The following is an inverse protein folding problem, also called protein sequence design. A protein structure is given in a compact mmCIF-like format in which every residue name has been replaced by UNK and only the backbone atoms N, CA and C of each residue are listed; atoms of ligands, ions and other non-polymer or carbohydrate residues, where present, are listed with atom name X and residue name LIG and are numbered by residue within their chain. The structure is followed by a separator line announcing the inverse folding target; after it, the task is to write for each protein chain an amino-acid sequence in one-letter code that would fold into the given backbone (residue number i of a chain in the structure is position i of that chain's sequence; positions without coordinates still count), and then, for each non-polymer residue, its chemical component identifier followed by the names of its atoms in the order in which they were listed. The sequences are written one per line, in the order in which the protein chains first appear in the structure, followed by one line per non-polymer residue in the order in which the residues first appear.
data_IF_746856505439
#
_entry.id   IF_746856505439
#
_cell.length_a   1.000
_cell.length_b   1.000
_cell.length_c   1.000
_cell.angle_alpha   90.00
_cell.angle_beta   90.00
_cell.angle_gamma   90.00
#
_symmetry.space_group_name_H-M   'P 1'
#
loop_
_entity.id
_entity.type
_entity.pdbx_description
1 polymer ?
2 polymer ?
3 polymer ?
4 water ?
#
# COMPACT_ATOMS: atom_id res chain seq x y z
N UNK A 1 23.02 -5.70 5.43
CA UNK A 1 22.80 -4.55 6.30
C UNK A 1 21.60 -4.83 7.21
N UNK A 2 21.26 -3.90 8.09
CA UNK A 2 20.21 -4.12 9.07
C UNK A 2 18.84 -3.96 8.44
N UNK A 3 17.95 -4.91 8.71
CA UNK A 3 16.58 -4.93 8.23
C UNK A 3 15.61 -4.98 9.40
N UNK A 4 14.37 -4.57 9.14
CA UNK A 4 13.31 -4.52 10.15
C UNK A 4 12.13 -5.34 9.65
N UNK A 5 11.69 -6.31 10.46
CA UNK A 5 10.57 -7.18 10.10
C UNK A 5 9.47 -7.03 11.14
N UNK A 6 8.29 -6.63 10.68
CA UNK A 6 7.17 -6.32 11.57
C UNK A 6 6.22 -7.50 11.71
N UNK A 7 5.41 -7.44 12.76
CA UNK A 7 4.36 -8.43 12.99
C UNK A 7 3.23 -8.26 11.98
N UNK A 8 2.35 -9.27 11.95
CA UNK A 8 1.32 -9.32 10.95
C UNK A 8 0.10 -8.45 11.26
N UNK A 9 -0.80 -8.39 10.28
CA UNK A 9 -1.98 -7.55 10.38
C UNK A 9 -2.89 -7.98 11.53
N UNK A 10 -3.61 -7.01 12.08
CA UNK A 10 -4.49 -7.25 13.21
C UNK A 10 -5.76 -6.44 13.08
N UNK A 11 -6.78 -6.88 13.81
CA UNK A 11 -8.02 -6.13 13.95
C UNK A 11 -8.30 -6.05 15.44
N UNK A 12 -8.73 -4.86 15.89
CA UNK A 12 -9.01 -4.64 17.29
C UNK A 12 -10.28 -3.82 17.42
N UNK A 13 -10.99 -4.00 18.57
CA UNK A 13 -12.21 -3.25 18.78
C UNK A 13 -11.91 -1.82 19.21
N UNK A 14 -12.84 -0.91 18.96
CA UNK A 14 -12.73 0.45 19.52
C UNK A 14 -12.51 0.41 21.04
N UNK A 15 -11.55 1.23 21.49
CA UNK A 15 -11.21 1.32 22.90
C UNK A 15 -10.10 0.40 23.34
N UNK A 16 -9.75 -0.61 22.53
CA UNK A 16 -8.79 -1.63 22.92
C UNK A 16 -7.37 -1.12 22.71
N UNK A 17 -6.41 -2.03 22.90
CA UNK A 17 -5.00 -1.75 22.61
C UNK A 17 -4.48 -2.68 21.53
N UNK A 18 -3.49 -2.20 20.79
CA UNK A 18 -2.82 -3.01 19.77
C UNK A 18 -1.33 -2.82 19.96
N UNK A 19 -0.57 -3.91 19.85
CA UNK A 19 0.89 -3.87 19.87
C UNK A 19 1.42 -4.35 18.52
N UNK A 20 2.26 -3.53 17.89
CA UNK A 20 2.99 -3.91 16.68
C UNK A 20 4.44 -4.14 17.08
N UNK A 21 5.03 -5.23 16.60
CA UNK A 21 6.41 -5.60 16.87
C UNK A 21 7.28 -5.27 15.66
N UNK A 22 8.57 -5.07 15.91
CA UNK A 22 9.53 -4.66 14.87
C UNK A 22 10.87 -5.28 15.26
N UNK A 23 11.26 -6.34 14.57
CA UNK A 23 12.48 -7.08 14.91
C UNK A 23 13.63 -6.66 14.00
N UNK A 24 14.73 -6.23 14.60
CA UNK A 24 15.92 -5.86 13.85
C UNK A 24 16.82 -7.06 13.63
N UNK A 25 17.52 -7.06 12.51
CA UNK A 25 18.49 -8.11 12.18
C UNK A 25 19.48 -7.54 11.18
N UNK A 26 20.71 -8.05 11.22
CA UNK A 26 21.73 -7.69 10.26
C UNK A 26 22.76 -6.70 10.74
N UNK A 27 22.57 -6.11 11.92
CA UNK A 27 23.51 -5.14 12.48
C UNK A 27 23.14 -4.95 13.94
N UNK A 28 23.96 -4.20 14.65
CA UNK A 28 23.70 -3.92 16.07
C UNK A 28 22.45 -3.07 16.22
N UNK A 29 21.43 -3.66 16.85
CA UNK A 29 20.15 -2.98 17.08
C UNK A 29 20.35 -1.64 17.77
N UNK A 30 21.20 -1.61 18.81
CA UNK A 30 21.40 -0.42 19.62
C UNK A 30 22.07 0.73 18.86
N UNK A 31 22.59 0.49 17.67
CA UNK A 31 23.17 1.58 16.89
C UNK A 31 22.12 2.44 16.21
N UNK A 32 20.88 1.97 16.15
CA UNK A 32 19.82 2.62 15.40
C UNK A 32 18.82 3.24 16.36
N UNK A 33 17.94 4.09 15.83
CA UNK A 33 16.81 4.61 16.57
C UNK A 33 15.55 4.21 15.82
N UNK A 34 14.52 3.80 16.56
CA UNK A 34 13.30 3.26 15.94
C UNK A 34 12.22 4.32 16.01
N UNK A 35 11.74 4.75 14.83
CA UNK A 35 10.62 5.67 14.72
C UNK A 35 9.41 4.89 14.26
N UNK A 36 8.23 5.39 14.60
CA UNK A 36 7.00 4.81 14.11
C UNK A 36 6.24 5.85 13.30
N UNK A 37 5.83 5.47 12.10
CA UNK A 37 5.14 6.37 11.17
C UNK A 37 3.97 5.59 10.61
N UNK A 38 2.78 6.20 10.59
CA UNK A 38 1.60 5.52 10.07
C UNK A 38 0.98 6.29 8.92
N UNK A 39 0.13 5.60 8.16
CA UNK A 39 -0.67 6.24 7.13
C UNK A 39 -2.07 5.64 7.19
N UNK A 40 -3.02 6.47 7.57
CA UNK A 40 -4.42 6.04 7.60
C UNK A 40 -5.02 6.26 6.22
N UNK A 41 -6.00 5.45 5.82
CA UNK A 41 -6.62 5.61 4.50
C UNK A 41 -7.10 7.03 4.27
N UNK A 42 -6.72 7.58 3.11
CA UNK A 42 -7.06 8.93 2.73
C UNK A 42 -6.26 10.02 3.41
N UNK A 43 -5.31 9.66 4.26
CA UNK A 43 -4.49 10.63 4.98
C UNK A 43 -3.04 10.52 4.53
N UNK A 44 -2.24 11.49 4.96
CA UNK A 44 -0.82 11.47 4.67
C UNK A 44 -0.03 10.72 5.73
N UNK A 45 1.29 10.74 5.56
CA UNK A 45 2.18 10.15 6.57
C UNK A 45 2.06 10.91 7.89
N UNK A 46 2.14 10.17 9.00
CA UNK A 46 2.03 10.78 10.32
C UNK A 46 3.05 10.14 11.27
N UNK A 47 3.94 10.96 11.83
CA UNK A 47 4.93 10.46 12.77
C UNK A 47 4.32 10.27 14.15
N UNK A 48 4.61 9.13 14.78
CA UNK A 48 4.06 8.83 16.08
C UNK A 48 5.06 9.02 17.21
N UNK A 49 6.34 8.81 16.95
CA UNK A 49 7.33 8.94 17.99
C UNK A 49 8.57 8.13 17.65
N UNK A 50 9.50 8.14 18.59
CA UNK A 50 10.78 7.48 18.41
C UNK A 50 11.24 6.90 19.75
N UNK A 51 12.09 5.90 19.64
CA UNK A 51 12.65 5.17 20.79
C UNK A 51 14.13 4.95 20.62
N UNK A 52 14.87 5.15 21.72
CA UNK A 52 16.27 4.77 21.80
C UNK A 52 16.32 3.34 22.36
N UNK A 53 16.73 2.33 21.58
CA UNK A 53 16.70 0.96 22.10
C UNK A 53 17.57 0.71 23.32
N UNK A 54 18.77 1.30 23.38
CA UNK A 54 19.65 1.08 24.52
C UNK A 54 18.98 1.49 25.83
N UNK A 55 18.59 2.77 25.92
CA UNK A 55 18.07 3.35 27.13
C UNK A 55 16.57 3.17 27.30
N UNK A 56 15.85 2.89 26.22
CA UNK A 56 14.40 2.93 26.27
C UNK A 56 13.80 4.31 26.25
N UNK A 57 14.61 5.36 26.13
CA UNK A 57 14.08 6.72 26.09
C UNK A 57 13.21 6.91 24.84
N UNK A 58 12.17 7.74 24.99
CA UNK A 58 11.21 7.93 23.91
C UNK A 58 10.89 9.41 23.74
N UNK A 59 10.34 9.74 22.57
CA UNK A 59 9.64 10.99 22.33
C UNK A 59 8.39 10.63 21.56
N UNK A 60 7.24 11.13 21.99
CA UNK A 60 5.99 10.88 21.29
C UNK A 60 5.41 12.16 20.71
N UNK A 61 4.75 12.02 19.57
CA UNK A 61 4.01 13.14 19.01
C UNK A 61 2.91 13.57 19.98
N UNK A 62 2.75 14.89 20.11
CA UNK A 62 1.75 15.44 21.02
C UNK A 62 0.40 14.77 20.80
N UNK A 63 0.07 14.44 19.54
CA UNK A 63 -1.23 13.90 19.21
C UNK A 63 -1.48 12.55 19.86
N UNK A 64 -0.44 11.78 20.19
CA UNK A 64 -0.63 10.45 20.78
C UNK A 64 -0.23 10.36 22.25
N UNK A 65 0.33 11.43 22.79
CA UNK A 65 0.80 11.45 24.16
C UNK A 65 -0.37 11.20 25.11
N UNK A 66 -0.30 10.10 25.84
CA UNK A 66 -1.33 9.71 26.79
C UNK A 66 -1.92 8.35 26.51
N UNK A 67 -1.70 7.81 25.32
CA UNK A 67 -2.28 6.52 24.98
C UNK A 67 -1.34 5.70 24.09
N UNK A 68 -0.05 6.03 24.07
CA UNK A 68 0.92 5.26 23.32
C UNK A 68 2.11 4.95 24.21
N UNK A 69 2.70 3.77 24.00
CA UNK A 69 3.99 3.45 24.58
C UNK A 69 4.88 2.89 23.50
N UNK A 70 6.21 3.03 23.69
CA UNK A 70 7.17 2.39 22.80
C UNK A 70 8.21 1.69 23.65
N UNK A 71 8.37 0.39 23.44
CA UNK A 71 9.20 -0.41 24.33
C UNK A 71 10.11 -1.31 23.53
N UNK A 72 10.98 -2.06 24.22
CA UNK A 72 11.85 -2.97 23.49
C UNK A 72 12.21 -4.15 24.38
N UNK A 73 12.58 -5.23 23.71
CA UNK A 73 13.21 -6.39 24.35
C UNK A 73 14.58 -6.54 23.69
N UNK A 74 15.61 -6.00 24.36
CA UNK A 74 16.96 -6.03 23.81
C UNK A 74 17.43 -7.46 23.54
N UNK A 75 17.03 -8.40 24.41
CA UNK A 75 17.50 -9.78 24.27
C UNK A 75 17.08 -10.41 22.96
N UNK A 76 16.02 -9.91 22.31
CA UNK A 76 15.56 -10.43 21.03
C UNK A 76 15.55 -9.36 19.94
N UNK A 77 16.23 -8.25 20.17
CA UNK A 77 16.38 -7.18 19.16
C UNK A 77 15.03 -6.72 18.61
N UNK A 78 14.04 -6.59 19.50
CA UNK A 78 12.68 -6.28 19.06
C UNK A 78 12.18 -5.00 19.71
N UNK A 79 11.57 -4.13 18.90
CA UNK A 79 10.92 -2.91 19.34
C UNK A 79 9.41 -3.13 19.25
N UNK A 80 8.67 -2.46 20.13
CA UNK A 80 7.21 -2.55 20.17
C UNK A 80 6.61 -1.16 20.26
N UNK A 81 5.45 -1.00 19.62
CA UNK A 81 4.57 0.15 19.77
C UNK A 81 3.21 -0.35 20.19
N UNK A 82 2.72 0.19 21.30
CA UNK A 82 1.38 -0.13 21.77
C UNK A 82 0.55 1.13 21.76
N UNK A 83 -0.57 1.09 21.03
CA UNK A 83 -1.50 2.20 20.90
C UNK A 83 -2.83 1.78 21.52
N UNK A 84 -3.34 2.60 22.42
CA UNK A 84 -4.49 2.25 23.26
C UNK A 84 -5.61 3.25 23.05
N UNK A 85 -6.80 2.89 23.54
CA UNK A 85 -7.94 3.77 23.33
C UNK A 85 -8.30 3.90 21.86
N UNK A 86 -8.28 2.79 21.12
CA UNK A 86 -8.30 2.87 19.66
C UNK A 86 -9.63 3.42 19.15
N UNK A 87 -9.56 4.24 18.11
CA UNK A 87 -10.74 4.72 17.42
C UNK A 87 -10.62 4.38 15.93
N UNK A 88 -11.69 4.67 15.18
CA UNK A 88 -11.65 4.45 13.74
C UNK A 88 -10.53 5.21 13.05
N UNK A 89 -10.11 6.35 13.61
CA UNK A 89 -9.02 7.11 13.03
C UNK A 89 -7.67 6.41 13.20
N UNK A 90 -7.62 5.33 13.96
CA UNK A 90 -6.38 4.58 14.14
C UNK A 90 -6.26 3.42 13.15
N UNK A 91 -7.28 3.16 12.33
CA UNK A 91 -7.10 2.21 11.24
C UNK A 91 -6.07 2.78 10.28
N UNK A 92 -4.99 2.03 10.07
CA UNK A 92 -3.87 2.59 9.32
C UNK A 92 -2.84 1.49 9.06
N UNK A 93 -1.93 1.77 8.12
CA UNK A 93 -0.71 1.01 7.97
C UNK A 93 0.37 1.63 8.87
N UNK A 94 0.96 0.82 9.75
CA UNK A 94 1.93 1.27 10.73
C UNK A 94 3.31 0.77 10.31
N UNK A 95 4.27 1.68 10.20
CA UNK A 95 5.66 1.33 9.92
C UNK A 95 6.56 1.63 11.09
N UNK A 96 7.56 0.77 11.30
CA UNK A 96 8.73 1.17 12.07
C UNK A 96 9.87 1.49 11.10
N UNK A 97 10.75 2.40 11.51
CA UNK A 97 11.79 2.84 10.59
C UNK A 97 12.94 3.50 11.35
N UNK A 98 14.16 3.29 10.86
CA UNK A 98 15.29 4.12 11.23
C UNK A 98 15.30 5.28 10.24
N UNK A 99 14.93 6.46 10.72
CA UNK A 99 14.81 7.63 9.84
C UNK A 99 16.11 8.42 9.80
N UNK A 100 16.23 9.22 8.75
CA UNK A 100 17.39 10.10 8.57
C UNK A 100 16.89 11.54 8.67
N UNK A 101 17.04 12.16 9.83
CA UNK A 101 16.64 13.53 10.07
C UNK A 101 17.85 14.44 10.09
N UNK A 102 18.79 14.16 10.99
CA UNK A 102 20.08 14.84 11.05
C UNK A 102 21.15 13.83 10.65
N UNK A 103 22.08 14.24 9.75
CA UNK A 103 23.08 13.31 9.29
C UNK A 103 24.27 13.18 10.25
N UNK A 104 25.08 12.17 9.98
CA UNK A 104 26.30 11.94 10.74
C UNK A 104 27.44 12.91 10.44
N UNK A 105 28.48 12.82 11.29
CA UNK A 105 29.66 13.65 11.08
C UNK A 105 30.33 13.34 9.75
N UNK A 106 30.23 12.11 9.29
CA UNK A 106 30.45 11.71 7.90
C UNK A 106 29.16 11.07 7.37
N UNK A 107 28.97 11.02 6.06
CA UNK A 107 27.67 10.56 5.54
C UNK A 107 27.54 9.07 5.24
N UNK A 108 28.52 8.22 5.59
CA UNK A 108 28.45 6.82 5.21
C UNK A 108 27.20 6.14 5.76
N UNK A 109 26.77 6.50 6.97
CA UNK A 109 25.60 5.89 7.59
C UNK A 109 24.33 6.72 7.43
N UNK A 110 24.34 7.65 6.49
CA UNK A 110 23.19 8.52 6.21
C UNK A 110 22.24 7.77 5.26
N UNK A 111 21.51 6.80 5.83
CA UNK A 111 20.53 6.02 5.10
C UNK A 111 19.43 5.63 6.07
N UNK A 112 18.30 5.21 5.51
CA UNK A 112 17.15 4.78 6.28
C UNK A 112 16.91 3.28 6.10
N UNK A 113 16.20 2.71 7.08
CA UNK A 113 15.73 1.34 7.01
C UNK A 113 14.28 1.35 7.45
N UNK A 114 13.41 0.76 6.64
CA UNK A 114 11.97 0.72 6.92
C UNK A 114 11.51 -0.72 7.02
N UNK A 115 10.62 -0.96 7.97
CA UNK A 115 9.88 -2.22 8.00
C UNK A 115 8.89 -2.28 6.86
N UNK A 116 8.22 -3.43 6.76
CA UNK A 116 7.30 -3.64 5.65
C UNK A 116 5.91 -3.06 5.90
N UNK A 117 5.60 -2.63 7.13
CA UNK A 117 4.28 -2.13 7.42
C UNK A 117 3.37 -3.20 8.00
N UNK A 118 2.54 -2.81 8.97
CA UNK A 118 1.57 -3.69 9.59
C UNK A 118 0.22 -3.01 9.48
N UNK A 119 -0.76 -3.69 8.89
CA UNK A 119 -2.10 -3.12 8.78
C UNK A 119 -2.89 -3.38 10.06
N UNK A 120 -3.44 -2.31 10.65
CA UNK A 120 -4.29 -2.42 11.84
C UNK A 120 -5.65 -1.85 11.47
N UNK A 121 -6.70 -2.64 11.69
CA UNK A 121 -8.07 -2.22 11.40
C UNK A 121 -8.83 -2.18 12.73
N UNK A 122 -9.52 -1.06 12.95
CA UNK A 122 -10.35 -0.91 14.17
C UNK A 122 -11.80 -1.18 13.77
N UNK A 123 -12.38 -2.22 14.36
CA UNK A 123 -13.76 -2.63 14.00
C UNK A 123 -14.38 -3.43 15.13
N UNK A 124 -15.71 -3.35 15.24
CA UNK A 124 -16.44 -4.22 16.18
C UNK A 124 -16.77 -5.56 15.48
N UNK A 125 -16.44 -5.70 14.19
CA UNK A 125 -16.87 -6.87 13.40
C UNK A 125 -15.94 -8.06 13.61
N UNK A 126 -16.47 -9.25 13.35
CA UNK A 126 -15.68 -10.47 13.55
C UNK A 126 -14.71 -10.70 12.40
N UNK A 127 -13.54 -11.22 12.70
CA UNK A 127 -12.66 -11.64 11.62
C UNK A 127 -13.26 -12.87 10.96
N UNK A 128 -13.08 -12.97 9.64
CA UNK A 128 -13.45 -14.22 8.99
C UNK A 128 -12.52 -14.50 7.83
N UNK A 129 -12.08 -15.75 7.76
CA UNK A 129 -11.28 -16.22 6.66
C UNK A 129 -12.07 -16.29 5.38
N UNK A 130 -11.36 -16.16 4.28
CA UNK A 130 -11.99 -16.25 2.98
C UNK A 130 -12.20 -17.70 2.56
N UNK A 131 -13.09 -17.86 1.59
CA UNK A 131 -13.21 -19.07 0.82
C UNK A 131 -12.46 -18.84 -0.48
N UNK A 132 -11.63 -19.80 -0.88
CA UNK A 132 -10.76 -19.64 -2.05
C UNK A 132 -11.25 -20.57 -3.14
N UNK A 133 -11.62 -20.00 -4.29
CA UNK A 133 -12.17 -20.76 -5.39
C UNK A 133 -11.24 -20.67 -6.59
N UNK A 134 -10.91 -21.79 -7.22
CA UNK A 134 -10.05 -21.73 -8.41
C UNK A 134 -10.87 -21.23 -9.58
N UNK A 135 -10.24 -20.42 -10.42
CA UNK A 135 -10.85 -19.88 -11.64
C UNK A 135 -10.14 -20.56 -12.81
N UNK A 136 -10.76 -21.60 -13.35
CA UNK A 136 -10.12 -22.43 -14.36
C UNK A 136 -10.12 -21.73 -15.71
N UNK A 137 -9.09 -21.96 -16.53
CA UNK A 137 -9.03 -21.39 -17.87
C UNK A 137 -9.91 -22.13 -18.87
N UNK A 145 -2.98 -19.47 -27.57
CA UNK A 145 -1.63 -19.01 -27.26
C UNK A 145 -1.36 -18.99 -25.76
N UNK A 146 -2.05 -18.11 -25.06
CA UNK A 146 -1.96 -18.00 -23.60
C UNK A 146 -3.35 -18.15 -23.00
N UNK A 147 -3.38 -18.60 -21.76
CA UNK A 147 -4.60 -18.81 -21.02
C UNK A 147 -4.48 -18.10 -19.69
N UNK A 148 -5.59 -17.54 -19.22
CA UNK A 148 -5.65 -16.86 -17.95
C UNK A 148 -6.32 -17.78 -16.95
N UNK A 149 -5.67 -18.00 -15.82
CA UNK A 149 -6.25 -18.78 -14.75
C UNK A 149 -6.14 -17.98 -13.46
N UNK A 150 -6.99 -18.28 -12.49
CA UNK A 150 -7.00 -17.39 -11.36
C UNK A 150 -7.49 -18.04 -10.10
N UNK A 151 -7.55 -17.24 -9.04
CA UNK A 151 -8.28 -17.66 -7.87
C UNK A 151 -9.03 -16.50 -7.24
N UNK A 152 -10.24 -16.80 -6.81
CA UNK A 152 -11.14 -15.84 -6.19
C UNK A 152 -11.07 -16.05 -4.69
N UNK A 153 -10.77 -14.98 -3.97
CA UNK A 153 -10.63 -15.01 -2.51
C UNK A 153 -11.84 -14.29 -1.98
N UNK A 154 -12.83 -15.04 -1.50
CA UNK A 154 -14.18 -14.52 -1.32
C UNK A 154 -14.50 -14.33 0.16
N UNK A 155 -15.11 -13.17 0.47
CA UNK A 155 -15.72 -12.93 1.78
C UNK A 155 -14.77 -13.05 2.97
N UNK A 156 -13.90 -12.06 3.15
CA UNK A 156 -13.00 -12.05 4.29
C UNK A 156 -13.04 -10.70 4.99
N UNK A 157 -12.62 -10.72 6.27
CA UNK A 157 -12.47 -9.48 7.03
C UNK A 157 -11.45 -9.71 8.12
N UNK A 158 -10.55 -8.75 8.38
CA UNK A 158 -10.46 -7.52 7.58
C UNK A 158 -9.37 -7.65 6.54
N UNK A 159 -9.06 -6.56 5.83
CA UNK A 159 -7.87 -6.56 5.01
C UNK A 159 -6.66 -6.79 5.92
N UNK A 160 -5.56 -7.33 5.39
CA UNK A 160 -5.34 -7.71 3.99
C UNK A 160 -5.18 -9.21 3.80
N UNK A 161 -5.16 -9.58 2.52
CA UNK A 161 -4.87 -10.92 2.04
C UNK A 161 -3.68 -10.83 1.11
N UNK A 162 -2.80 -11.82 1.17
CA UNK A 162 -1.72 -11.93 0.20
C UNK A 162 -1.93 -13.17 -0.68
N UNK A 163 -1.43 -13.09 -1.90
CA UNK A 163 -1.55 -14.17 -2.87
C UNK A 163 -0.22 -14.35 -3.57
N UNK A 164 0.24 -15.60 -3.66
CA UNK A 164 1.38 -15.93 -4.51
C UNK A 164 0.95 -17.12 -5.38
N UNK A 165 1.81 -17.50 -6.31
CA UNK A 165 1.52 -18.62 -7.20
C UNK A 165 2.69 -19.58 -7.18
N UNK A 166 2.39 -20.87 -7.09
CA UNK A 166 3.42 -21.91 -7.05
C UNK A 166 4.51 -21.60 -6.01
N UNK A 167 4.07 -21.15 -4.84
CA UNK A 167 4.94 -20.83 -3.71
C UNK A 167 5.98 -19.75 -4.04
N UNK A 168 5.66 -18.87 -5.00
CA UNK A 168 6.56 -17.82 -5.40
C UNK A 168 7.44 -18.15 -6.58
N UNK A 169 7.47 -19.41 -7.02
CA UNK A 169 8.23 -19.75 -8.22
C UNK A 169 7.63 -19.12 -9.48
N UNK A 170 6.34 -18.77 -9.46
CA UNK A 170 5.66 -18.21 -10.62
C UNK A 170 5.36 -16.75 -10.33
N UNK A 171 6.02 -15.85 -11.06
CA UNK A 171 5.82 -14.41 -10.84
C UNK A 171 5.47 -13.70 -12.15
N UNK A 172 5.92 -14.24 -13.27
CA UNK A 172 5.67 -13.57 -14.54
C UNK A 172 4.19 -13.70 -14.90
N UNK A 173 3.57 -12.59 -15.26
CA UNK A 173 2.19 -12.57 -15.68
C UNK A 173 1.18 -12.63 -14.56
N UNK A 174 1.61 -12.47 -13.32
CA UNK A 174 0.72 -12.49 -12.17
C UNK A 174 0.18 -11.09 -11.94
N UNK A 175 -1.12 -10.98 -11.70
CA UNK A 175 -1.73 -9.70 -11.35
C UNK A 175 -2.77 -9.96 -10.27
N UNK A 176 -2.50 -9.47 -9.06
CA UNK A 176 -3.43 -9.57 -7.95
C UNK A 176 -4.12 -8.22 -7.79
N UNK A 177 -5.42 -8.23 -7.82
CA UNK A 177 -6.22 -7.03 -7.89
C UNK A 177 -6.61 -6.55 -6.49
N UNK A 178 -6.76 -5.23 -6.32
CA UNK A 178 -7.28 -4.71 -5.06
C UNK A 178 -8.68 -5.22 -4.77
N UNK A 179 -8.96 -5.37 -3.48
CA UNK A 179 -10.22 -5.98 -3.05
C UNK A 179 -11.40 -5.04 -3.28
N UNK A 180 -12.58 -5.64 -3.49
CA UNK A 180 -13.84 -4.92 -3.51
C UNK A 180 -14.46 -5.01 -2.13
N UNK A 181 -15.16 -3.95 -1.72
CA UNK A 181 -15.89 -3.95 -0.44
C UNK A 181 -17.37 -4.12 -0.75
N UNK A 182 -17.93 -5.25 -0.33
CA UNK A 182 -19.29 -5.60 -0.69
C UNK A 182 -20.28 -4.87 0.23
N UNK A 183 -21.56 -4.93 -0.16
CA UNK A 183 -22.61 -4.34 0.66
C UNK A 183 -22.69 -5.02 2.03
N UNK A 184 -22.35 -6.31 2.08
CA UNK A 184 -22.37 -7.04 3.35
C UNK A 184 -21.32 -6.53 4.32
N UNK A 185 -20.32 -5.79 3.83
CA UNK A 185 -19.21 -5.37 4.64
C UNK A 185 -17.99 -6.26 4.57
N UNK A 186 -18.02 -7.33 3.77
CA UNK A 186 -16.87 -8.20 3.62
C UNK A 186 -16.10 -7.84 2.35
N UNK A 187 -14.86 -8.30 2.28
CA UNK A 187 -14.00 -8.05 1.14
C UNK A 187 -13.88 -9.30 0.27
N UNK A 188 -13.62 -9.08 -1.03
CA UNK A 188 -13.23 -10.15 -1.93
C UNK A 188 -12.17 -9.60 -2.87
N UNK A 189 -11.20 -10.43 -3.22
CA UNK A 189 -10.28 -10.06 -4.29
C UNK A 189 -10.04 -11.25 -5.21
N UNK A 190 -9.34 -10.99 -6.31
CA UNK A 190 -8.96 -12.04 -7.24
C UNK A 190 -7.52 -11.83 -7.65
N UNK A 191 -6.87 -12.94 -8.00
CA UNK A 191 -5.53 -12.93 -8.60
C UNK A 191 -5.56 -13.78 -9.85
N UNK A 192 -4.94 -13.28 -10.92
CA UNK A 192 -4.93 -13.96 -12.20
C UNK A 192 -3.49 -14.11 -12.66
N UNK A 193 -3.20 -15.21 -13.33
CA UNK A 193 -1.89 -15.39 -13.97
C UNK A 193 -2.12 -15.87 -15.40
N UNK A 194 -1.34 -15.31 -16.32
CA UNK A 194 -1.40 -15.69 -17.72
C UNK A 194 -0.22 -16.59 -18.02
N UNK A 195 -0.51 -17.77 -18.57
CA UNK A 195 0.47 -18.83 -18.77
C UNK A 195 0.31 -19.37 -20.20
N UNK A 196 1.34 -20.03 -20.73
CA UNK A 196 1.21 -20.69 -22.04
C UNK A 196 0.09 -21.72 -22.02
N UNK A 197 -0.77 -21.67 -23.05
CA UNK A 197 -1.86 -22.65 -23.14
C UNK A 197 -1.33 -24.08 -23.24
N UNK A 198 -0.17 -24.25 -23.88
CA UNK A 198 0.42 -25.57 -24.04
C UNK A 198 0.85 -26.18 -22.71
N UNK A 199 0.98 -25.37 -21.67
CA UNK A 199 1.36 -25.84 -20.35
C UNK A 199 0.18 -26.27 -19.49
N UNK A 200 -1.06 -26.07 -19.96
CA UNK A 200 -2.22 -26.40 -19.15
C UNK A 200 -2.31 -27.90 -18.89
N UNK A 201 -1.86 -28.72 -19.82
CA UNK A 201 -1.91 -30.15 -19.63
C UNK A 201 -0.67 -30.75 -19.00
N UNK A 202 0.30 -29.91 -18.60
CA UNK A 202 1.60 -30.39 -18.17
C UNK A 202 2.17 -29.68 -16.94
N UNK A 203 1.62 -28.55 -16.52
CA UNK A 203 2.14 -27.77 -15.39
C UNK A 203 1.04 -27.63 -14.36
N UNK A 204 1.37 -27.92 -13.10
CA UNK A 204 0.44 -27.69 -12.00
C UNK A 204 0.53 -26.23 -11.56
N UNK A 205 -0.62 -25.60 -11.35
CA UNK A 205 -0.69 -24.21 -10.91
C UNK A 205 -1.50 -24.14 -9.61
N UNK A 206 -0.93 -23.48 -8.61
CA UNK A 206 -1.48 -23.42 -7.27
C UNK A 206 -1.37 -21.98 -6.79
N UNK A 207 -2.49 -21.43 -6.32
CA UNK A 207 -2.47 -20.12 -5.71
C UNK A 207 -2.35 -20.26 -4.20
N UNK A 208 -1.40 -19.55 -3.61
CA UNK A 208 -1.16 -19.59 -2.17
C UNK A 208 -1.76 -18.33 -1.57
N UNK A 209 -2.78 -18.49 -0.73
CA UNK A 209 -3.56 -17.39 -0.19
C UNK A 209 -3.38 -17.36 1.31
N UNK A 210 -3.08 -16.18 1.86
CA UNK A 210 -2.88 -16.05 3.30
C UNK A 210 -3.71 -14.91 3.84
N UNK A 211 -4.47 -15.18 4.90
CA UNK A 211 -5.26 -14.18 5.61
C UNK A 211 -4.86 -14.33 7.08
N UNK A 212 -3.77 -13.66 7.45
CA UNK A 212 -3.21 -13.78 8.80
C UNK A 212 -4.23 -13.58 9.92
N UNK A 213 -5.08 -12.54 9.89
CA UNK A 213 -6.02 -12.33 11.01
C UNK A 213 -6.85 -13.55 11.36
N UNK A 214 -7.21 -14.38 10.38
CA UNK A 214 -8.08 -15.53 10.62
C UNK A 214 -7.33 -16.86 10.63
N UNK A 215 -6.00 -16.84 10.64
CA UNK A 215 -5.22 -18.07 10.60
C UNK A 215 -5.66 -18.90 9.38
N UNK A 216 -5.89 -18.23 8.25
CA UNK A 216 -6.30 -18.90 7.01
C UNK A 216 -5.11 -18.89 6.06
N UNK A 217 -4.61 -20.08 5.76
CA UNK A 217 -3.54 -20.24 4.77
C UNK A 217 -3.93 -21.43 3.89
N UNK A 218 -4.21 -21.16 2.62
CA UNK A 218 -4.73 -22.16 1.71
C UNK A 218 -3.93 -22.12 0.41
N UNK A 219 -3.57 -23.29 -0.09
CA UNK A 219 -2.89 -23.43 -1.38
C UNK A 219 -3.87 -24.19 -2.26
N UNK A 220 -4.52 -23.49 -3.20
CA UNK A 220 -5.58 -24.09 -4.01
C UNK A 220 -5.05 -24.44 -5.39
N UNK A 221 -5.13 -25.71 -5.75
CA UNK A 221 -4.82 -26.12 -7.12
C UNK A 221 -5.89 -25.61 -8.09
N UNK A 222 -5.44 -25.04 -9.21
CA UNK A 222 -6.30 -24.54 -10.26
C UNK A 222 -6.13 -25.47 -11.46
N UNK A 223 -7.16 -26.37 -11.72
CA UNK A 223 -7.09 -27.31 -12.84
C UNK A 223 -7.92 -26.82 -14.01
N UNK A 224 -7.47 -27.09 -15.23
CA UNK A 224 -8.33 -26.81 -16.40
C UNK A 224 -9.58 -27.66 -16.35
N UNK A 225 -10.68 -27.08 -16.81
CA UNK A 225 -11.96 -27.79 -16.84
C UNK A 225 -12.06 -28.63 -18.12
N UNK B 1 -4.69 16.55 9.20
CA UNK B 1 -3.93 16.99 10.35
C UNK B 1 -2.44 17.14 10.02
N UNK B 2 -2.14 17.43 8.75
CA UNK B 2 -0.77 17.68 8.34
C UNK B 2 -0.35 19.06 8.81
N UNK B 3 0.77 19.12 9.54
CA UNK B 3 1.24 20.40 10.07
C UNK B 3 1.88 21.28 9.02
N UNK B 4 2.55 20.70 8.01
CA UNK B 4 3.18 21.50 6.96
C UNK B 4 2.23 21.56 5.76
N UNK B 5 2.34 22.61 4.97
CA UNK B 5 1.41 22.83 3.84
C UNK B 5 2.08 22.49 2.51
N UNK B 6 1.50 21.52 1.80
CA UNK B 6 1.92 21.19 0.45
C UNK B 6 0.71 21.26 -0.46
N UNK B 7 0.85 21.81 -1.66
CA UNK B 7 -0.26 21.71 -2.65
C UNK B 7 -0.54 20.26 -2.96
N UNK B 8 -1.81 19.88 -3.18
CA UNK B 8 -2.12 18.45 -3.31
C UNK B 8 -1.58 17.78 -4.57
N UNK B 9 -1.29 18.52 -5.63
CA UNK B 9 -0.92 17.88 -6.89
C UNK B 9 0.05 18.76 -7.66
N UNK B 10 0.80 18.12 -8.57
CA UNK B 10 1.70 18.81 -9.48
C UNK B 10 1.82 17.97 -10.73
N UNK B 11 2.32 18.59 -11.80
CA UNK B 11 2.53 17.85 -13.03
C UNK B 11 3.66 18.47 -13.83
N UNK B 12 4.21 17.66 -14.72
CA UNK B 12 5.21 18.14 -15.65
C UNK B 12 5.37 17.15 -16.79
N UNK B 13 6.01 17.62 -17.86
CA UNK B 13 6.16 16.75 -19.02
C UNK B 13 7.51 16.06 -18.98
N UNK B 14 7.64 14.93 -19.68
CA UNK B 14 8.90 14.17 -19.63
C UNK B 14 10.11 14.98 -20.10
N UNK B 15 11.22 14.79 -19.40
CA UNK B 15 12.44 15.52 -19.63
C UNK B 15 12.46 16.92 -19.08
N UNK B 16 11.33 17.42 -18.58
CA UNK B 16 11.26 18.77 -18.06
C UNK B 16 11.41 18.74 -16.54
N UNK B 17 11.17 19.89 -15.91
CA UNK B 17 11.33 20.03 -14.47
C UNK B 17 10.02 20.47 -13.83
N UNK B 18 9.86 20.13 -12.55
CA UNK B 18 8.73 20.57 -11.74
C UNK B 18 9.28 20.93 -10.38
N UNK B 19 8.75 21.99 -9.78
CA UNK B 19 9.11 22.40 -8.42
C UNK B 19 7.87 22.35 -7.56
N UNK B 20 7.97 21.70 -6.40
CA UNK B 20 6.85 21.60 -5.48
C UNK B 20 7.27 22.19 -4.15
N UNK B 21 6.32 22.79 -3.44
CA UNK B 21 6.63 23.56 -2.25
C UNK B 21 6.04 22.95 -0.98
N UNK B 22 6.64 23.34 0.15
CA UNK B 22 6.27 22.85 1.47
C UNK B 22 6.46 24.01 2.43
N UNK B 23 5.38 24.53 2.99
CA UNK B 23 5.41 25.71 3.84
C UNK B 23 5.19 25.32 5.30
N UNK B 24 6.01 25.88 6.19
CA UNK B 24 5.86 25.70 7.61
C UNK B 24 5.93 27.04 8.33
N UNK B 25 6.48 26.99 9.54
CA UNK B 25 6.58 28.16 10.40
C UNK B 25 8.02 28.36 10.83
N UNK B 26 8.25 29.47 11.53
CA UNK B 26 9.59 29.76 12.03
C UNK B 26 10.05 28.77 13.09
N UNK B 27 9.15 27.95 13.65
CA UNK B 27 9.55 26.93 14.60
C UNK B 27 9.83 25.58 13.97
N UNK B 28 9.73 25.46 12.64
CA UNK B 28 10.03 24.18 12.00
C UNK B 28 10.83 24.38 10.72
N UNK B 29 10.15 24.50 9.57
CA UNK B 29 10.87 24.70 8.32
C UNK B 29 11.75 25.93 8.38
N UNK B 30 11.24 27.01 8.97
CA UNK B 30 11.99 28.25 9.04
C UNK B 30 12.93 28.37 10.21
N UNK B 31 12.92 27.41 11.12
CA UNK B 31 13.74 27.49 12.32
C UNK B 31 14.93 26.55 12.34
N UNK B 32 14.94 25.57 11.44
CA UNK B 32 15.94 24.51 11.45
C UNK B 32 16.21 24.11 10.00
N UNK B 33 17.35 23.47 9.80
CA UNK B 33 17.71 22.88 8.53
C UNK B 33 17.58 21.36 8.53
N UNK B 34 16.40 20.89 8.95
CA UNK B 34 16.11 19.46 9.02
C UNK B 34 14.85 19.19 8.22
N UNK B 35 14.84 19.63 6.97
CA UNK B 35 13.76 19.35 6.03
C UNK B 35 14.14 18.13 5.20
N UNK B 36 13.23 17.14 5.13
CA UNK B 36 13.42 16.01 4.26
C UNK B 36 12.30 15.93 3.24
N UNK B 37 12.56 15.20 2.16
CA UNK B 37 11.54 14.91 1.15
C UNK B 37 11.51 13.41 0.89
N UNK B 38 10.31 12.84 0.88
CA UNK B 38 10.08 11.42 0.71
C UNK B 38 9.25 11.18 -0.55
N UNK B 39 9.66 10.19 -1.32
CA UNK B 39 8.88 9.70 -2.46
C UNK B 39 8.08 8.48 -2.02
N UNK B 40 6.77 8.50 -2.25
CA UNK B 40 5.94 7.40 -1.78
C UNK B 40 5.11 6.86 -2.95
N UNK B 41 5.46 5.64 -3.38
CA UNK B 41 4.61 4.89 -4.31
C UNK B 41 3.62 4.05 -3.52
N UNK B 42 2.38 3.90 -4.00
CA UNK B 42 1.39 3.12 -3.23
C UNK B 42 1.88 1.71 -2.92
N UNK B 43 1.67 1.31 -1.67
CA UNK B 43 2.02 -0.01 -1.19
C UNK B 43 3.46 -0.22 -0.79
N UNK B 44 4.33 0.78 -0.98
CA UNK B 44 5.75 0.64 -0.68
C UNK B 44 6.14 1.62 0.42
N UNK B 45 7.19 1.29 1.16
CA UNK B 45 7.67 2.21 2.17
C UNK B 45 8.17 3.50 1.50
N UNK B 46 7.99 4.64 2.15
CA UNK B 46 8.55 5.91 1.62
C UNK B 46 10.06 5.83 1.42
N UNK B 47 10.52 6.48 0.36
CA UNK B 47 11.93 6.51 0.02
C UNK B 47 12.43 7.94 0.15
N UNK B 48 13.38 8.17 1.06
CA UNK B 48 13.88 9.52 1.28
C UNK B 48 14.75 9.94 0.09
N UNK B 49 14.50 11.13 -0.43
CA UNK B 49 15.27 11.68 -1.55
C UNK B 49 16.19 12.81 -1.14
N UNK B 50 15.81 13.57 -0.12
CA UNK B 50 16.54 14.74 0.36
C UNK B 50 16.45 14.76 1.87
N UNK B 51 17.56 15.09 2.53
CA UNK B 51 17.57 15.34 3.97
C UNK B 51 18.40 16.59 4.23
N UNK B 52 18.17 17.24 5.36
CA UNK B 52 18.87 18.47 5.73
C UNK B 52 18.79 19.52 4.62
N UNK B 53 17.59 19.67 4.06
CA UNK B 53 17.20 20.68 3.09
C UNK B 53 17.71 20.37 1.69
N UNK B 54 19.00 20.05 1.56
CA UNK B 54 19.68 19.94 0.26
C UNK B 54 20.43 18.64 0.01
N UNK B 55 20.67 17.82 1.01
CA UNK B 55 21.55 16.67 0.84
C UNK B 55 20.80 15.47 0.29
N UNK B 56 21.48 14.69 -0.55
CA UNK B 56 20.95 13.46 -1.09
C UNK B 56 21.64 12.25 -0.48
N UNK B 57 20.87 11.23 -0.10
CA UNK B 57 21.47 9.97 0.32
C UNK B 57 21.95 9.18 -0.88
N UNK B 58 22.67 8.11 -0.59
CA UNK B 58 23.31 7.31 -1.64
C UNK B 58 22.27 6.81 -2.63
N UNK B 59 22.61 6.90 -3.92
CA UNK B 59 21.76 6.36 -4.95
C UNK B 59 20.68 7.28 -5.46
N UNK B 60 20.52 8.47 -4.89
CA UNK B 60 19.52 9.42 -5.35
C UNK B 60 20.17 10.34 -6.38
N UNK B 61 19.68 10.38 -7.62
CA UNK B 61 20.37 11.14 -8.67
C UNK B 61 20.30 12.65 -8.40
N UNK B 62 21.24 13.37 -9.00
CA UNK B 62 21.30 14.81 -8.79
C UNK B 62 20.13 15.56 -9.43
N UNK B 63 19.32 14.91 -10.27
CA UNK B 63 18.13 15.59 -10.79
C UNK B 63 17.09 15.87 -9.71
N UNK B 64 17.23 15.29 -8.51
CA UNK B 64 16.41 15.68 -7.37
C UNK B 64 17.20 16.68 -6.56
N UNK B 65 16.64 17.86 -6.35
CA UNK B 65 17.33 18.87 -5.57
C UNK B 65 16.36 19.58 -4.65
N UNK B 66 16.86 19.95 -3.48
CA UNK B 66 16.05 20.61 -2.49
C UNK B 66 16.63 21.98 -2.18
N UNK B 67 15.76 22.88 -1.75
CA UNK B 67 16.19 24.21 -1.35
C UNK B 67 15.20 24.78 -0.34
N UNK B 68 15.55 25.95 0.19
CA UNK B 68 14.71 26.57 1.22
C UNK B 68 14.99 28.06 1.24
N UNK B 69 13.94 28.85 1.50
CA UNK B 69 14.07 30.26 1.81
C UNK B 69 12.98 30.60 2.81
N UNK B 70 13.36 31.24 3.91
CA UNK B 70 12.35 31.61 4.90
C UNK B 70 11.64 30.38 5.44
N UNK B 71 10.31 30.42 5.43
CA UNK B 71 9.53 29.29 5.93
C UNK B 71 9.10 28.31 4.84
N UNK B 72 9.71 28.36 3.65
CA UNK B 72 9.27 27.57 2.50
C UNK B 72 10.43 26.70 2.03
N UNK B 73 10.19 25.40 1.94
CA UNK B 73 11.13 24.51 1.28
C UNK B 73 10.58 24.10 -0.08
N UNK B 74 11.48 23.74 -0.98
CA UNK B 74 11.07 23.34 -2.32
C UNK B 74 11.87 22.12 -2.74
N UNK B 75 11.21 21.25 -3.50
CA UNK B 75 11.85 20.12 -4.17
C UNK B 75 11.69 20.36 -5.66
N UNK B 76 12.79 20.26 -6.41
CA UNK B 76 12.74 20.34 -7.86
C UNK B 76 13.15 18.99 -8.44
N UNK B 77 12.33 18.45 -9.33
CA UNK B 77 12.64 17.21 -10.02
C UNK B 77 12.87 17.55 -11.47
N UNK B 78 14.10 17.39 -11.94
CA UNK B 78 14.41 17.64 -13.35
C UNK B 78 14.54 16.32 -14.10
N UNK B 79 14.55 16.43 -15.43
CA UNK B 79 14.62 15.21 -16.24
C UNK B 79 13.51 14.24 -15.93
N UNK B 80 12.28 14.75 -15.80
CA UNK B 80 11.15 13.96 -15.34
C UNK B 80 10.97 12.71 -16.19
N UNK B 81 10.76 11.59 -15.52
CA UNK B 81 10.45 10.30 -16.12
C UNK B 81 9.15 9.77 -15.54
N UNK B 82 8.52 8.83 -16.26
CA UNK B 82 7.28 8.23 -15.80
C UNK B 82 7.40 7.64 -14.40
N UNK B 83 8.53 6.99 -14.10
CA UNK B 83 8.70 6.38 -12.78
C UNK B 83 8.65 7.39 -11.64
N UNK B 84 8.68 8.68 -11.94
CA UNK B 84 8.62 9.72 -10.92
C UNK B 84 7.21 10.00 -10.42
N UNK B 85 6.19 9.44 -11.07
CA UNK B 85 4.83 9.57 -10.57
C UNK B 85 4.75 8.91 -9.20
N UNK B 86 4.39 9.68 -8.20
CA UNK B 86 4.40 9.26 -6.80
C UNK B 86 3.83 10.41 -6.00
N UNK B 87 3.63 10.17 -4.71
CA UNK B 87 3.20 11.22 -3.81
C UNK B 87 4.42 11.63 -2.98
N UNK B 88 4.77 12.92 -3.05
CA UNK B 88 5.97 13.44 -2.43
C UNK B 88 5.62 14.16 -1.14
N UNK B 89 6.22 13.73 -0.04
CA UNK B 89 5.96 14.30 1.28
C UNK B 89 7.20 15.05 1.75
N UNK B 90 7.00 16.24 2.29
CA UNK B 90 8.06 16.90 3.04
C UNK B 90 7.89 16.62 4.52
N UNK B 91 9.02 16.70 5.23
CA UNK B 91 8.99 16.61 6.68
C UNK B 91 9.95 17.63 7.27
N UNK B 92 9.72 17.98 8.54
CA UNK B 92 10.68 18.83 9.24
C UNK B 92 10.69 18.49 10.71
N UNK B 93 11.87 18.57 11.36
CA UNK B 93 11.85 18.64 12.81
C UNK B 93 11.04 19.87 13.20
N UNK B 94 10.27 19.77 14.28
CA UNK B 94 9.55 20.96 14.69
C UNK B 94 8.81 20.79 15.98
N UNK B 95 8.02 21.82 16.28
CA UNK B 95 7.22 21.80 17.50
C UNK B 95 8.13 21.56 18.67
N UNK B 96 7.74 20.64 19.55
CA UNK B 96 8.61 20.27 20.65
C UNK B 96 9.00 18.81 20.51
N UNK B 97 10.23 18.54 20.03
CA UNK B 97 10.73 17.17 19.91
C UNK B 97 9.80 16.33 19.02
N UNK B 98 9.50 16.87 17.86
CA UNK B 98 8.49 16.31 16.96
C UNK B 98 9.05 16.26 15.56
N UNK B 99 8.50 15.36 14.75
CA UNK B 99 8.72 15.34 13.30
C UNK B 99 7.37 15.61 12.67
N UNK B 100 7.30 16.68 11.88
CA UNK B 100 6.07 17.08 11.20
C UNK B 100 6.14 16.66 9.74
N UNK B 101 4.98 16.37 9.15
CA UNK B 101 4.88 16.03 7.74
C UNK B 101 3.94 17.00 7.04
N UNK B 102 4.21 17.25 5.76
CA UNK B 102 3.21 17.86 4.90
C UNK B 102 2.21 16.81 4.45
N UNK B 103 1.18 17.27 3.74
CA UNK B 103 0.10 16.39 3.30
C UNK B 103 0.37 15.63 2.02
N UNK B 104 1.49 15.90 1.37
CA UNK B 104 1.88 15.20 0.18
C UNK B 104 1.40 15.87 -1.10
N UNK B 105 2.25 15.85 -2.12
CA UNK B 105 1.89 16.37 -3.44
C UNK B 105 1.97 15.21 -4.41
N UNK B 106 0.85 14.90 -5.08
CA UNK B 106 0.81 13.81 -6.03
C UNK B 106 1.29 14.34 -7.38
N UNK B 107 2.37 13.78 -7.90
CA UNK B 107 2.99 14.22 -9.14
C UNK B 107 2.51 13.35 -10.31
N UNK B 108 1.95 13.99 -11.33
CA UNK B 108 1.63 13.35 -12.60
C UNK B 108 2.64 13.77 -13.65
N UNK B 109 3.15 12.80 -14.40
CA UNK B 109 3.97 13.05 -15.57
C UNK B 109 3.05 13.07 -16.78
N UNK B 110 3.00 14.19 -17.48
CA UNK B 110 2.08 14.34 -18.62
C UNK B 110 2.57 13.53 -19.84
N UNK B 111 1.66 13.34 -20.78
CA UNK B 111 1.96 12.86 -22.14
C UNK B 111 1.84 11.36 -22.27
N UNK B 112 1.35 10.70 -21.22
CA UNK B 112 1.29 9.23 -21.24
C UNK B 112 0.20 8.83 -22.23
N UNK B 113 0.44 7.84 -23.11
CA UNK B 113 -0.54 7.52 -24.15
C UNK B 113 -1.80 6.86 -23.58
N UNK B 114 -2.91 7.11 -24.29
CA UNK B 114 -4.15 6.37 -24.06
C UNK B 114 -3.89 4.88 -24.14
N UNK B 115 -4.57 4.12 -23.29
CA UNK B 115 -4.40 2.67 -23.24
C UNK B 115 -5.77 2.05 -22.98
N UNK B 116 -6.18 1.15 -23.87
CA UNK B 116 -7.46 0.49 -23.73
C UNK B 116 -7.35 -0.62 -22.68
N UNK B 117 -8.44 -0.93 -21.99
CA UNK B 117 -8.39 -1.97 -20.95
C UNK B 117 -8.27 -3.36 -21.54
N UNK B 118 -7.50 -4.20 -20.85
CA UNK B 118 -7.57 -5.64 -21.01
C UNK B 118 -8.63 -6.17 -20.05
N UNK B 119 -9.48 -7.06 -20.54
CA UNK B 119 -10.60 -7.60 -19.77
C UNK B 119 -10.51 -9.12 -19.74
N UNK B 120 -10.57 -9.70 -18.53
CA UNK B 120 -10.67 -11.14 -18.36
C UNK B 120 -11.93 -11.40 -17.54
N UNK B 121 -12.77 -12.32 -18.03
CA UNK B 121 -14.04 -12.63 -17.39
C UNK B 121 -14.06 -14.11 -17.04
N UNK B 122 -14.28 -14.42 -15.75
CA UNK B 122 -14.38 -15.80 -15.30
C UNK B 122 -15.80 -16.13 -14.88
N UNK B 123 -16.29 -17.31 -15.25
CA UNK B 123 -17.58 -17.76 -14.78
C UNK B 123 -17.47 -18.31 -13.37
N UNK B 124 -18.60 -18.64 -12.74
CA UNK B 124 -18.54 -19.31 -11.44
C UNK B 124 -17.81 -20.65 -11.55
N UNK B 125 -17.04 -20.96 -10.51
CA UNK B 125 -16.40 -22.26 -10.42
C UNK B 125 -17.39 -23.34 -9.99
N UNK B 126 -17.07 -24.58 -10.37
CA UNK B 126 -17.83 -25.74 -9.87
C UNK B 126 -17.91 -25.73 -8.36
N UNK B 127 -16.79 -25.48 -7.70
CA UNK B 127 -16.77 -25.49 -6.24
C UNK B 127 -17.72 -24.43 -5.66
N UNK B 128 -17.76 -23.24 -6.27
CA UNK B 128 -18.66 -22.22 -5.74
C UNK B 128 -20.12 -22.59 -5.95
N UNK B 129 -20.46 -23.11 -7.13
CA UNK B 129 -21.83 -23.53 -7.40
C UNK B 129 -22.28 -24.61 -6.43
N UNK B 130 -21.38 -25.53 -6.09
CA UNK B 130 -21.69 -26.56 -5.09
C UNK B 130 -22.01 -25.95 -3.73
N UNK B 131 -21.36 -24.84 -3.38
CA UNK B 131 -21.68 -24.11 -2.17
C UNK B 131 -22.93 -23.25 -2.31
N UNK B 132 -23.70 -23.44 -3.38
CA UNK B 132 -24.96 -22.73 -3.60
C UNK B 132 -24.75 -21.23 -3.79
N UNK B 133 -23.63 -20.86 -4.39
CA UNK B 133 -23.35 -19.46 -4.69
C UNK B 133 -22.78 -19.36 -6.09
N UNK B 134 -22.72 -18.13 -6.60
CA UNK B 134 -22.17 -17.92 -7.94
C UNK B 134 -21.67 -16.49 -8.04
N UNK B 135 -20.47 -16.32 -8.58
CA UNK B 135 -19.87 -15.01 -8.77
C UNK B 135 -19.20 -15.00 -10.13
N UNK B 136 -19.55 -14.01 -10.95
CA UNK B 136 -18.80 -13.68 -12.15
C UNK B 136 -17.74 -12.65 -11.80
N UNK B 137 -16.52 -12.85 -12.31
CA UNK B 137 -15.36 -12.05 -11.94
C UNK B 137 -14.84 -11.39 -13.20
N UNK B 138 -14.96 -10.06 -13.28
CA UNK B 138 -14.48 -9.29 -14.43
C UNK B 138 -13.27 -8.46 -14.01
N UNK B 139 -12.10 -8.80 -14.54
CA UNK B 139 -10.85 -8.17 -14.14
C UNK B 139 -10.36 -7.26 -15.26
N UNK B 140 -10.06 -6.02 -14.91
CA UNK B 140 -9.83 -4.95 -15.90
C UNK B 140 -8.47 -4.31 -15.62
N UNK B 141 -7.59 -4.31 -16.62
CA UNK B 141 -6.23 -3.89 -16.34
C UNK B 141 -5.64 -3.10 -17.50
N UNK B 142 -4.54 -2.41 -17.20
CA UNK B 142 -3.67 -1.76 -18.19
C UNK B 142 -4.36 -0.65 -18.97
N UNK B 143 -5.30 0.06 -18.34
CA UNK B 143 -5.96 1.17 -19.02
C UNK B 143 -5.41 2.51 -18.55
N UNK B 144 -5.54 3.51 -19.40
CA UNK B 144 -5.09 4.86 -19.09
C UNK B 144 -5.84 5.84 -19.99
N UNK B 145 -6.36 6.95 -19.45
CA UNK B 145 -6.29 7.36 -18.05
C UNK B 145 -7.15 6.49 -17.13
N UNK B 146 -7.05 6.75 -15.83
CA UNK B 146 -7.63 5.85 -14.85
C UNK B 146 -9.12 6.00 -14.60
N UNK B 147 -9.95 5.74 -15.60
CA UNK B 147 -11.39 5.71 -15.39
C UNK B 147 -12.03 4.75 -16.39
N UNK B 148 -12.92 3.89 -15.89
CA UNK B 148 -13.73 3.01 -16.74
C UNK B 148 -15.16 3.00 -16.19
N UNK B 149 -16.10 2.57 -17.03
CA UNK B 149 -17.44 2.23 -16.57
C UNK B 149 -17.73 0.79 -16.96
N UNK B 150 -18.43 0.06 -16.10
CA UNK B 150 -18.70 -1.36 -16.33
C UNK B 150 -20.20 -1.57 -16.46
N UNK B 151 -20.61 -2.32 -17.48
CA UNK B 151 -21.98 -2.72 -17.69
C UNK B 151 -22.05 -4.25 -17.78
N UNK B 152 -23.01 -4.83 -17.08
CA UNK B 152 -23.22 -6.27 -17.10
C UNK B 152 -24.50 -6.58 -17.86
N UNK B 153 -24.48 -7.67 -18.60
CA UNK B 153 -25.65 -8.11 -19.35
C UNK B 153 -25.94 -9.57 -19.02
N UNK B 154 -27.21 -9.89 -18.86
CA UNK B 154 -27.67 -11.27 -18.86
C UNK B 154 -28.30 -11.51 -20.22
N UNK B 155 -27.80 -12.51 -20.94
CA UNK B 155 -27.98 -12.58 -22.39
C UNK B 155 -27.63 -11.22 -23.00
N UNK B 156 -28.62 -10.53 -23.55
CA UNK B 156 -28.44 -9.18 -24.05
C UNK B 156 -29.17 -8.13 -23.21
N UNK B 157 -29.62 -8.49 -22.02
CA UNK B 157 -30.39 -7.57 -21.19
C UNK B 157 -29.53 -7.03 -20.06
N UNK B 158 -29.65 -5.73 -19.79
CA UNK B 158 -28.86 -5.14 -18.71
C UNK B 158 -29.23 -5.73 -17.36
N UNK B 159 -28.21 -5.92 -16.51
CA UNK B 159 -28.42 -6.33 -15.13
C UNK B 159 -27.62 -5.40 -14.22
N UNK B 160 -28.29 -4.85 -13.21
CA UNK B 160 -27.61 -4.04 -12.21
C UNK B 160 -27.65 -4.61 -10.79
N UNK B 161 -28.60 -5.49 -10.48
CA UNK B 161 -28.61 -6.12 -9.16
C UNK B 161 -27.41 -7.03 -9.01
N UNK B 162 -26.79 -6.99 -7.82
CA UNK B 162 -25.69 -7.87 -7.51
C UNK B 162 -24.34 -7.44 -8.04
N UNK B 163 -24.22 -6.24 -8.59
CA UNK B 163 -22.95 -5.77 -9.15
C UNK B 163 -22.18 -5.00 -8.08
N UNK B 164 -20.88 -5.23 -8.00
CA UNK B 164 -20.02 -4.45 -7.13
C UNK B 164 -18.71 -4.23 -7.86
N UNK B 165 -18.31 -2.96 -8.03
CA UNK B 165 -17.14 -2.59 -8.82
C UNK B 165 -16.18 -1.72 -8.01
N UNK B 166 -14.88 -1.99 -8.13
CA UNK B 166 -13.88 -1.22 -7.41
C UNK B 166 -13.62 0.13 -8.07
N UNK B 167 -13.03 1.03 -7.30
CA UNK B 167 -12.44 2.23 -7.85
C UNK B 167 -11.18 1.85 -8.62
N UNK B 168 -10.75 2.67 -9.57
CA UNK B 168 -9.51 2.39 -10.28
C UNK B 168 -8.32 2.57 -9.37
N UNK B 169 -7.31 1.73 -9.58
CA UNK B 169 -6.10 1.75 -8.76
C UNK B 169 -4.86 1.80 -9.66
N UNK B 170 -3.87 2.56 -9.25
CA UNK B 170 -2.65 2.72 -10.03
C UNK B 170 -1.80 1.45 -9.96
N UNK B 171 -1.42 0.93 -11.13
CA UNK B 171 -0.47 -0.15 -11.24
C UNK B 171 0.96 0.39 -11.25
N UNK B 172 1.92 -0.52 -11.07
CA UNK B 172 3.31 -0.10 -10.99
C UNK B 172 3.81 0.42 -12.33
N UNK B 173 3.17 0.05 -13.44
CA UNK B 173 3.59 0.49 -14.77
C UNK B 173 2.93 1.78 -15.23
N UNK B 174 2.28 2.52 -14.32
CA UNK B 174 1.62 3.80 -14.53
C UNK B 174 0.18 3.68 -15.06
N UNK B 175 -0.25 2.50 -15.51
CA UNK B 175 -1.62 2.30 -15.95
C UNK B 175 -2.50 1.94 -14.74
N UNK B 176 -3.78 1.66 -14.99
CA UNK B 176 -4.76 1.47 -13.93
C UNK B 176 -5.46 0.12 -14.06
N UNK B 177 -5.97 -0.37 -12.92
CA UNK B 177 -6.71 -1.61 -12.83
C UNK B 177 -8.00 -1.38 -12.06
N UNK B 178 -8.97 -2.26 -12.33
CA UNK B 178 -10.20 -2.31 -11.56
C UNK B 178 -10.76 -3.70 -11.70
N UNK B 179 -11.75 -4.02 -10.86
CA UNK B 179 -12.44 -5.28 -10.96
C UNK B 179 -13.92 -5.07 -10.69
N UNK B 180 -14.73 -5.95 -11.29
CA UNK B 180 -16.18 -5.90 -11.11
C UNK B 180 -16.70 -7.31 -10.88
N UNK B 181 -17.62 -7.44 -9.91
CA UNK B 181 -18.17 -8.72 -9.49
C UNK B 181 -19.67 -8.72 -9.66
N UNK B 182 -20.21 -9.79 -10.24
CA UNK B 182 -21.65 -9.97 -10.34
C UNK B 182 -22.03 -11.21 -9.54
N UNK B 183 -22.80 -11.01 -8.47
CA UNK B 183 -23.33 -12.10 -7.66
C UNK B 183 -24.66 -12.58 -8.23
N UNK B 184 -24.80 -13.90 -8.37
CA UNK B 184 -26.02 -14.50 -8.87
C UNK B 184 -26.33 -15.74 -8.05
N UNK B 185 -27.57 -16.21 -8.14
CA UNK B 185 -27.86 -17.54 -7.65
C UNK B 185 -27.44 -18.56 -8.70
N UNK B 186 -27.13 -19.79 -8.29
CA UNK B 186 -26.84 -20.82 -9.30
C UNK B 186 -27.96 -20.97 -10.33
N UNK B 187 -29.21 -20.78 -9.91
CA UNK B 187 -30.33 -20.89 -10.84
C UNK B 187 -30.28 -19.79 -11.92
N UNK B 188 -30.02 -18.55 -11.51
CA UNK B 188 -29.86 -17.46 -12.49
C UNK B 188 -28.73 -17.76 -13.47
N UNK B 189 -27.59 -18.23 -12.97
CA UNK B 189 -26.46 -18.54 -13.85
C UNK B 189 -26.84 -19.61 -14.86
N UNK B 190 -27.43 -20.72 -14.39
CA UNK B 190 -27.75 -21.81 -15.29
C UNK B 190 -28.91 -21.48 -16.24
N UNK B 191 -29.73 -20.48 -15.90
CA UNK B 191 -30.96 -20.22 -16.65
C UNK B 191 -30.74 -19.42 -17.93
N UNK B 192 -29.68 -18.62 -18.00
CA UNK B 192 -29.44 -17.75 -19.14
C UNK B 192 -28.46 -18.40 -20.11
N UNK B 193 -28.53 -17.96 -21.37
CA UNK B 193 -27.61 -18.46 -22.38
C UNK B 193 -26.18 -17.97 -22.12
N UNK B 194 -26.02 -16.72 -21.66
CA UNK B 194 -24.70 -16.20 -21.38
C UNK B 194 -24.81 -14.96 -20.51
N UNK B 195 -23.65 -14.54 -19.96
CA UNK B 195 -23.52 -13.27 -19.26
C UNK B 195 -22.31 -12.55 -19.82
N UNK B 196 -22.37 -11.22 -19.83
CA UNK B 196 -21.31 -10.40 -20.41
C UNK B 196 -20.91 -9.28 -19.46
N UNK B 197 -19.61 -8.96 -19.50
CA UNK B 197 -19.05 -7.79 -18.84
C UNK B 197 -18.57 -6.86 -19.96
N UNK B 198 -19.07 -5.62 -19.97
CA UNK B 198 -18.72 -4.64 -21.01
C UNK B 198 -18.04 -3.44 -20.35
N UNK B 199 -16.80 -3.19 -20.73
CA UNK B 199 -15.98 -2.15 -20.09
C UNK B 199 -15.77 -1.03 -21.09
N UNK B 200 -16.24 0.17 -20.72
CA UNK B 200 -16.15 1.33 -21.59
C UNK B 200 -15.07 2.28 -21.07
N UNK B 201 -14.23 2.75 -21.98
CA UNK B 201 -13.10 3.60 -21.63
C UNK B 201 -12.90 4.59 -22.77
N UNK B 202 -12.99 5.88 -22.45
CA UNK B 202 -12.80 6.94 -23.46
C UNK B 202 -13.73 6.77 -24.66
N UNK B 203 -14.93 6.23 -24.44
CA UNK B 203 -15.90 6.06 -25.49
C UNK B 203 -15.82 4.78 -26.29
N UNK B 204 -14.79 3.96 -26.07
CA UNK B 204 -14.66 2.65 -26.72
C UNK B 204 -14.93 1.56 -25.70
N UNK B 205 -15.39 0.40 -26.16
CA UNK B 205 -15.82 -0.66 -25.26
C UNK B 205 -15.14 -1.98 -25.59
N UNK B 206 -14.76 -2.72 -24.55
CA UNK B 206 -14.27 -4.09 -24.68
C UNK B 206 -15.26 -4.99 -23.96
N UNK B 207 -15.71 -6.05 -24.63
CA UNK B 207 -16.76 -6.92 -24.12
C UNK B 207 -16.24 -8.34 -24.02
N UNK B 208 -16.57 -9.02 -22.91
CA UNK B 208 -16.31 -10.45 -22.76
C UNK B 208 -17.59 -11.14 -22.32
N UNK B 209 -17.75 -12.39 -22.75
CA UNK B 209 -18.95 -13.16 -22.49
C UNK B 209 -18.57 -14.56 -22.00
N UNK B 210 -19.35 -15.08 -21.04
CA UNK B 210 -19.17 -16.44 -20.55
C UNK B 210 -20.52 -17.15 -20.51
N UNK B 211 -20.47 -18.47 -20.52
CA UNK B 211 -21.69 -19.26 -20.59
C UNK B 211 -21.53 -20.53 -19.75
N UNK B 212 -22.65 -21.06 -19.24
CA UNK B 212 -22.58 -22.36 -18.55
C UNK B 212 -22.24 -23.49 -19.53
N UNK C 1 34.49 10.23 15.52
CA UNK C 1 33.25 10.90 15.93
C UNK C 1 32.14 9.89 16.22
N UNK C 2 31.15 10.28 17.04
CA UNK C 2 30.11 9.35 17.40
C UNK C 2 29.23 9.02 16.20
N UNK C 3 28.46 7.93 16.34
CA UNK C 3 27.48 7.57 15.33
C UNK C 3 26.33 8.58 15.33
N UNK C 4 25.62 8.63 14.20
CA UNK C 4 24.61 9.67 14.00
C UNK C 4 23.41 9.51 14.94
N UNK C 5 23.14 8.31 15.42
CA UNK C 5 22.05 8.13 16.37
C UNK C 5 22.18 9.08 17.55
N UNK C 6 23.42 9.25 18.06
CA UNK C 6 23.61 10.12 19.22
C UNK C 6 23.34 11.59 18.91
N UNK C 7 23.62 12.02 17.67
CA UNK C 7 23.27 13.39 17.27
C UNK C 7 21.76 13.56 17.27
N UNK C 8 21.03 12.53 16.81
CA UNK C 8 19.58 12.62 16.81
C UNK C 8 19.06 12.68 18.25
N UNK C 9 19.70 11.95 19.17
CA UNK C 9 19.30 12.02 20.57
C UNK C 9 19.39 13.46 21.08
N UNK C 10 20.44 14.18 20.70
CA UNK C 10 20.61 15.54 21.18
C UNK C 10 19.55 16.44 20.57
N UNK C 11 19.22 16.21 19.30
CA UNK C 11 18.19 16.99 18.63
C UNK C 11 16.84 16.83 19.33
N UNK C 12 16.57 15.63 19.84
CA UNK C 12 15.32 15.32 20.53
C UNK C 12 15.45 15.34 22.05
N UNK C 13 16.37 16.14 22.60
CA UNK C 13 16.64 16.07 24.04
C UNK C 13 15.46 16.56 24.85
N UNK C 14 15.38 16.08 26.09
CA UNK C 14 14.34 16.53 27.02
C UNK C 14 14.93 17.40 28.13
#
# INVERSE_FOLDING_TARGET
QMQLMQSGAEVKKPGASVTVSCKASGDTFSDYRIHWVRQAPGQGLEWMGRMNPKSGDTNFAQKFQGRVTMTRDMSINTAYMTLSGLTFDDTALYYCASLLIVGGFDPLDDFEVWGQGTMVTISSASTKGPSVFPLAPSSKSTSGGTAALGCLVKDYFPEPVTVSWNSGALTSGVHTFPAVLQSSGLYSLSSVVTVPSSSLGTQTYICNVNHKPSNTKVDKKVEPKSC
QSALTQPPSASGSPGQSVTISCSGTSSDVGGYNFVSWYQHHPGKAPKILIYEVTKRPSGVPDRFSGSKSGNTASLTVSGLQAEDEADYYCSSYGGTNNLLFGGGTKLTVLGQPKAAPSVTLFPPSSEELQANKATLVCLISDFYPGAVTVAWKADSSPVKAGVETTTPSKQSNNKYAASSYLSLTPEQWKSHRSYSCQVTHEGSTVEKTVAPTECS
PSKRSFIEDLLFNKV
#
